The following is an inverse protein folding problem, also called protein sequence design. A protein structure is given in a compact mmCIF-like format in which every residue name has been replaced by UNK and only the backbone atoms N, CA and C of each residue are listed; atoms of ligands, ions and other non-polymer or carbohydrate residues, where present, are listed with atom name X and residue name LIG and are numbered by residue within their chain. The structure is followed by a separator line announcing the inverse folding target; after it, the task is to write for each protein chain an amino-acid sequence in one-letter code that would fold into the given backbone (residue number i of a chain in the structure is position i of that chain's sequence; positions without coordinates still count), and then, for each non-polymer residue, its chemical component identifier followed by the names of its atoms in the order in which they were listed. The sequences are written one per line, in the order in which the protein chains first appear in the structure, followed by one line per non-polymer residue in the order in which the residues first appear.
data_IF_580259287065
#
_entry.id   IF_580259287065
#
_cell.length_a   1.000
_cell.length_b   1.000
_cell.length_c   1.000
_cell.angle_alpha   90.00
_cell.angle_beta   90.00
_cell.angle_gamma   90.00
#
_symmetry.space_group_name_H-M   'P 1'
#
loop_
_entity.id
_entity.type
_entity.pdbx_description
1 polymer ?
#
# COMPACT_ATOMS: atom_id res chain seq x y z
N UNK A 1 0.74 6.75 -30.46
CA UNK A 1 1.96 5.90 -30.38
C UNK A 1 1.95 5.44 -29.04
N UNK A 2 1.47 4.12 -28.67
CA UNK A 2 1.84 3.62 -27.17
C UNK A 2 3.30 2.87 -26.95
N UNK A 3 4.18 3.59 -26.75
CA UNK A 3 5.71 2.63 -26.11
C UNK A 3 4.66 1.37 -25.46
N UNK A 4 5.88 0.44 -25.49
CA UNK A 4 5.33 -0.57 -24.63
C UNK A 4 6.99 -0.85 -24.69
N UNK A 5 7.45 0.18 -23.21
CA UNK A 5 8.85 -0.29 -22.92
C UNK A 5 9.10 -1.92 -21.92
N UNK A 6 9.73 -2.37 -22.92
CA UNK A 6 10.06 -3.77 -22.08
C UNK A 6 11.38 -3.75 -21.24
N UNK A 7 11.43 -3.22 -20.24
CA UNK A 7 12.89 -3.00 -18.92
C UNK A 7 12.38 -4.48 -18.33
N UNK A 8 13.65 -4.83 -18.39
CA UNK A 8 14.10 -6.17 -17.32
C UNK A 8 14.99 -5.41 -15.91
N UNK A 9 14.15 -5.16 -14.71
CA UNK A 9 15.10 -4.91 -13.87
C UNK A 9 16.08 -5.73 -13.27
N UNK A 10 17.30 -5.05 -13.05
CA UNK A 10 18.15 -6.52 -12.39
C UNK A 10 19.18 -5.55 -11.07
N UNK A 11 18.13 -5.52 -10.21
CA UNK A 11 18.52 -4.58 -8.70
C UNK A 11 19.69 -5.68 -8.14
N UNK A 12 20.92 -4.41 -7.82
CA UNK A 12 22.24 -5.05 -6.86
C UNK A 12 21.80 -5.65 -5.44
N UNK A 13 22.16 -6.31 -4.77
CA UNK A 13 21.79 -6.27 -3.34
C UNK A 13 21.07 -5.48 -2.75
N UNK A 14 21.99 -4.57 -2.28
CA UNK A 14 21.35 -3.37 -1.81
C UNK A 14 19.67 -2.53 -2.28
N UNK A 15 19.69 -2.15 -3.90
CA UNK A 15 18.82 -1.83 -4.02
C UNK A 15 17.48 -3.06 -4.17
N UNK A 16 17.57 -4.67 -4.11
CA UNK A 16 16.70 -5.85 -3.52
C UNK A 16 15.96 -5.42 -2.46
N UNK A 17 17.28 -4.87 -0.97
CA UNK A 17 16.62 -4.78 0.10
C UNK A 17 15.52 -3.13 0.16
N UNK A 18 16.30 -2.14 -0.74
CA UNK A 18 15.40 -0.89 -0.53
C UNK A 18 14.15 -1.00 -1.31
N UNK A 19 13.67 -1.89 -2.30
CA UNK A 19 12.56 -2.12 -3.23
C UNK A 19 11.99 -3.28 -2.40
N UNK A 20 12.51 -3.95 -1.60
CA UNK A 20 11.41 -4.83 -0.43
C UNK A 20 10.84 -4.17 0.43
N UNK A 21 11.54 -2.90 1.04
CA UNK A 21 10.97 -2.10 2.08
C UNK A 21 9.89 -1.11 1.48
N UNK A 22 10.16 -0.77 0.10
CA UNK A 22 9.05 -0.02 -0.14
C UNK A 22 7.97 -0.60 -0.98
N UNK A 23 7.80 -1.51 -1.28
CA UNK A 23 6.79 -2.83 -1.87
C UNK A 23 6.43 -3.54 -0.76
N UNK A 24 7.21 -3.83 -0.17
CA UNK A 24 6.27 -4.08 2.11
C UNK A 24 5.32 -3.26 2.41
N UNK A 25 5.57 -1.90 2.25
CA UNK A 25 4.89 -1.21 2.70
C UNK A 25 3.66 -0.90 2.26
N UNK A 26 3.91 -0.32 0.82
CA UNK A 26 2.95 -0.33 0.01
C UNK A 26 2.07 -1.60 -0.04
N UNK A 27 2.46 -2.75 0.11
CA UNK A 27 1.40 -3.92 -0.37
C UNK A 27 1.09 -3.85 1.56
N UNK A 28 0.85 -3.77 2.50
CA UNK A 28 0.45 -3.80 3.60
C UNK A 28 -0.52 -2.46 3.08
N UNK A 29 -0.46 -1.49 3.20
CA UNK A 29 -1.30 -0.48 2.91
C UNK A 29 -2.48 -0.91 2.20
N UNK A 30 -1.88 -1.00 0.64
CA UNK A 30 -2.97 -1.61 -0.26
C UNK A 30 -3.89 -2.51 0.42
N UNK A 31 -3.55 -3.56 1.14
CA UNK A 31 -4.62 -5.23 1.78
C UNK A 31 -5.21 -3.96 2.94
N UNK A 32 -4.89 -2.91 3.45
CA UNK A 32 -6.05 -2.28 4.63
C UNK A 32 -6.68 -1.98 3.94
N UNK A 33 -6.93 -0.93 2.60
CA UNK A 33 -7.27 -0.24 2.30
C UNK A 33 -8.32 -1.45 1.58
N UNK A 34 -7.83 -2.46 0.55
CA UNK A 34 -9.02 -3.01 0.44
C UNK A 34 -9.60 -3.94 1.11
N UNK A 35 -9.13 -4.25 2.40
CA UNK A 35 -10.23 -5.24 3.44
C UNK A 35 -11.10 -4.00 4.03
N UNK A 36 -10.40 -2.90 4.07
CA UNK A 36 -12.22 -1.84 4.61
C UNK A 36 -12.81 -1.83 3.72
N UNK A 37 -12.52 -1.93 2.34
CA UNK A 37 -13.55 -1.61 1.02
C UNK A 37 -14.19 -2.93 1.21
N UNK A 38 -13.52 -4.45 1.00
CA UNK A 38 -14.58 -5.78 1.63
C UNK A 38 -15.77 -5.54 2.92
N UNK A 39 -15.35 -5.45 3.79
CA UNK A 39 -16.06 -5.16 5.55
C UNK A 39 -17.03 -4.00 4.93
N UNK A 40 -16.65 -2.88 4.73
CA UNK A 40 -18.02 -1.98 4.00
C UNK A 40 -19.03 -2.37 3.03
N UNK A 41 -18.81 -3.31 1.70
CA UNK A 41 -19.82 -3.82 0.97
C UNK A 41 -20.39 -4.96 1.32
N UNK A 42 -19.72 -5.73 2.60
CA UNK A 42 -20.43 -6.63 3.55
C UNK A 42 -21.58 -6.03 4.51
N UNK A 43 -21.49 -4.90 4.66
CA UNK A 43 -22.07 -4.05 5.71
C UNK A 43 -23.11 -3.42 4.70
N UNK A 44 -23.28 -2.95 3.90
CA UNK A 44 -24.07 -2.67 3.07
C UNK A 44 -23.63 -0.91 2.68
N UNK A 45 -22.18 -0.94 3.94
CA UNK A 45 -22.50 0.65 3.74
C UNK A 45 -21.12 1.39 2.53
N UNK A 46 -21.39 2.98 2.64
CA UNK A 46 -20.37 3.43 1.46
C UNK A 46 -18.68 2.83 1.78
N UNK A 47 -18.01 3.11 0.57
CA UNK A 47 -16.55 2.92 0.67
C UNK A 47 -16.08 3.95 1.08
N UNK A 48 -15.25 4.09 1.79
CA UNK A 48 -14.14 4.53 2.53
C UNK A 48 -13.15 5.24 1.18
N UNK A 49 -13.11 6.59 1.06
CA UNK A 49 -12.21 7.03 -0.10
C UNK A 49 -10.67 7.03 0.27
N UNK A 50 -10.07 6.80 -0.75
CA UNK A 50 -8.83 6.81 -0.90
C UNK A 50 -8.10 8.24 0.41
N UNK A 51 -8.48 9.05 0.39
CA UNK A 51 -7.55 10.60 0.79
C UNK A 51 -8.33 9.72 2.49
N UNK A 52 -9.17 9.13 2.50
CA UNK A 52 -9.50 8.74 4.05
C UNK A 52 -8.80 7.76 4.42
N UNK A 53 -8.25 6.84 3.44
CA UNK A 53 -7.76 5.25 3.50
C UNK A 53 -6.36 6.00 4.00
N UNK A 54 -6.07 7.05 3.37
CA UNK A 54 -4.25 7.51 3.64
C UNK A 54 -4.27 7.69 5.02
N UNK A 55 -4.94 9.00 5.30
CA UNK A 55 -5.14 9.61 6.71
C UNK A 55 -4.84 8.66 7.88
N UNK A 56 -5.57 7.38 7.43
CA UNK A 56 -5.84 6.57 8.57
C UNK A 56 -4.49 5.05 8.61
N UNK A 57 -3.92 4.90 7.50
CA UNK A 57 -2.61 4.76 7.58
C UNK A 57 -1.44 5.33 8.31
N UNK A 58 -1.43 6.55 8.02
CA UNK A 58 -0.58 7.59 8.33
C UNK A 58 -0.51 7.18 9.93
N UNK A 59 -2.19 7.34 10.60
CA UNK A 59 -2.15 7.53 12.07
C UNK A 59 -2.16 6.13 12.80
N UNK A 60 -1.91 5.09 11.90
CA UNK A 60 -1.51 3.66 12.19
C UNK A 60 -0.34 3.72 12.62
N UNK A 61 0.79 4.34 11.78
CA UNK A 61 2.04 4.11 11.81
C UNK A 61 2.66 5.02 13.20
N UNK A 62 2.48 5.59 13.27
CA UNK A 62 2.30 6.17 14.80
C UNK A 62 2.00 5.77 15.96
N UNK A 63 1.43 4.58 15.95
CA UNK A 63 1.02 3.74 17.16
C UNK A 63 2.23 2.73 17.45
N UNK A 64 3.17 2.64 16.98
CA UNK A 64 4.30 1.75 16.70
C UNK A 64 5.70 2.51 17.13
N UNK A 65 5.66 4.09 17.36
CA UNK A 65 6.68 4.55 17.58
C UNK A 65 6.96 4.91 19.17
N UNK A 66 5.88 3.81 20.59
CA UNK A 66 6.12 3.72 21.25
C UNK A 66 5.95 2.18 21.74
N UNK A 67 7.24 1.71 21.79
CA UNK A 67 7.35 0.26 21.95
C UNK A 67 8.75 -0.32 22.11
#
# INVERSE_FOLDING_TARGET
MRLRYNYRLYPTPGQRIELAKAFGCARVVFNDGLRLRQQAREQGLAYVSAGELSRRADNSNDRGAHG
#
